data_IF_357246254374
#
_entry.id   IF_357246254374
#
_cell.length_a   1.000
_cell.length_b   1.000
_cell.length_c   1.000
_cell.angle_alpha   90.00
_cell.angle_beta   90.00
_cell.angle_gamma   90.00
#
_symmetry.space_group_name_H-M   'P 1'
#
loop_
_entity.id
_entity.type
_entity.pdbx_description
1 polymer ?
#
# COMPACT_ATOMS: atom_id res chain seq x y z
N UNK A 1 -46.87 11.76 40.07
CA UNK A 1 -47.26 11.08 38.81
C UNK A 1 -47.90 9.66 38.99
N UNK A 2 -48.74 9.38 38.20
CA UNK A 2 -49.98 8.51 39.00
C UNK A 2 -49.83 6.84 37.94
N UNK A 3 -49.27 6.91 38.00
CA UNK A 3 -48.86 5.39 37.02
C UNK A 3 -47.59 5.24 37.14
N UNK A 4 -47.58 3.59 36.77
CA UNK A 4 -46.25 2.93 36.77
C UNK A 4 -45.29 2.87 35.74
N UNK A 5 -44.15 3.98 36.20
CA UNK A 5 -43.34 4.13 34.63
C UNK A 5 -42.63 3.33 35.10
N UNK A 6 -41.94 2.21 34.03
CA UNK A 6 -41.31 1.14 33.91
C UNK A 6 -39.59 2.07 33.75
N UNK A 7 -39.03 2.20 34.81
CA UNK A 7 -37.61 3.25 34.35
C UNK A 7 -36.39 2.19 33.77
N UNK A 8 -36.58 1.04 33.25
CA UNK A 8 -35.56 0.12 33.09
C UNK A 8 -35.11 -0.42 34.21
N UNK A 9 -33.62 -1.25 34.01
CA UNK A 9 -33.21 -1.18 35.13
C UNK A 9 -32.18 -0.34 36.01
N UNK A 10 -31.63 0.61 34.89
CA UNK A 10 -30.69 1.25 35.34
C UNK A 10 -30.47 2.18 36.03
N UNK A 11 -31.49 2.25 37.00
CA UNK A 11 -31.68 4.13 37.65
C UNK A 11 -30.55 3.54 39.14
N UNK A 12 -29.05 3.50 38.85
CA UNK A 12 -28.87 3.46 40.39
C UNK A 12 -27.28 4.00 39.70
N UNK A 13 -26.55 4.77 40.41
CA UNK A 13 -25.44 5.26 40.14
C UNK A 13 -23.98 4.54 40.53
N UNK A 14 -23.76 3.48 39.92
CA UNK A 14 -22.70 3.01 40.35
C UNK A 14 -21.33 3.35 39.91
N UNK A 15 -20.41 3.44 40.65
CA UNK A 15 -18.95 4.40 39.88
C UNK A 15 -18.24 3.27 40.26
N UNK A 16 -17.67 2.46 39.77
CA UNK A 16 -16.24 1.56 39.74
C UNK A 16 -15.12 2.48 39.20
N UNK A 17 -14.04 2.53 40.33
CA UNK A 17 -12.29 3.06 40.32
C UNK A 17 -11.94 1.81 39.97
N UNK A 18 -11.37 1.86 38.78
CA UNK A 18 -10.47 0.86 37.91
C UNK A 18 -9.27 1.08 37.95
N UNK A 19 -8.47 0.35 38.95
CA UNK A 19 -7.02 0.91 38.62
C UNK A 19 -6.40 0.00 38.03
N UNK A 20 -6.14 0.44 36.77
CA UNK A 20 -4.91 -0.80 35.54
C UNK A 20 -3.56 -0.76 35.65
N UNK A 21 -2.84 -1.86 36.61
CA UNK A 21 -1.68 -2.10 36.45
C UNK A 21 -1.16 -2.97 35.18
N UNK A 22 -0.48 -2.09 34.19
CA UNK A 22 0.19 -2.99 33.54
C UNK A 22 1.55 -3.21 33.44
N UNK A 23 2.54 -3.84 32.94
CA UNK A 23 3.88 -4.27 32.61
C UNK A 23 4.37 -2.82 31.50
N UNK A 24 5.05 -2.09 32.33
CA UNK A 24 5.83 -1.46 30.64
C UNK A 24 6.66 -2.20 29.33
N UNK A 25 6.36 -3.42 29.88
CA UNK A 25 6.68 -4.90 28.20
C UNK A 25 5.59 -5.19 28.35
N UNK A 26 4.05 -4.93 27.45
CA UNK A 26 3.62 -5.58 27.20
C UNK A 26 2.61 -5.45 25.82
N UNK A 27 2.17 -6.62 25.37
CA UNK A 27 1.35 -6.20 24.01
C UNK A 27 0.24 -5.36 23.84
N UNK A 28 -0.42 -4.54 25.02
CA UNK A 28 -1.46 -3.65 25.57
C UNK A 28 -1.15 -2.66 26.05
N UNK A 29 -1.13 -1.53 26.05
CA UNK A 29 -0.68 -0.56 26.45
C UNK A 29 -1.79 -0.50 28.09
N UNK A 30 -1.20 0.47 29.05
CA UNK A 30 -2.22 0.81 30.44
C UNK A 30 -3.43 1.37 29.85
N UNK A 31 -3.49 2.22 28.75
CA UNK A 31 -4.23 3.48 28.09
C UNK A 31 -5.02 2.35 26.90
N UNK A 32 -5.06 1.53 26.16
CA UNK A 32 -6.23 0.78 25.69
C UNK A 32 -6.41 -0.43 26.62
N UNK A 33 -5.74 -1.05 27.08
CA UNK A 33 -6.41 -1.79 28.60
C UNK A 33 -7.78 -1.38 29.47
N UNK A 34 -7.37 0.27 29.66
CA UNK A 34 -8.39 1.32 30.64
C UNK A 34 -9.57 1.25 29.25
N UNK A 35 -8.91 1.80 28.57
CA UNK A 35 -10.39 1.88 27.44
C UNK A 35 -11.10 0.79 26.53
N UNK A 36 -10.93 0.10 27.27
CA UNK A 36 -11.23 -1.64 26.59
C UNK A 36 -12.49 -1.72 27.44
N UNK A 37 -12.06 -1.46 29.13
CA UNK A 37 -12.74 -1.64 30.30
C UNK A 37 -13.70 -0.48 30.72
N UNK A 38 -13.53 0.45 30.13
CA UNK A 38 -14.26 2.05 30.21
C UNK A 38 -15.18 1.76 29.12
N UNK A 39 -14.75 1.41 27.68
CA UNK A 39 -15.95 0.89 27.29
C UNK A 39 -16.69 -0.56 27.43
N UNK A 40 -16.41 -1.13 28.37
CA UNK A 40 -16.78 -2.08 28.63
C UNK A 40 -17.98 -2.38 29.93
N UNK A 41 -17.94 -1.03 30.88
CA UNK A 41 -18.33 -0.75 31.82
C UNK A 41 -19.08 0.84 32.13
N UNK A 42 -19.18 1.13 30.74
CA UNK A 42 -20.18 1.77 30.04
C UNK A 42 -21.61 1.25 30.14
N UNK A 43 -21.39 -0.41 29.90
CA UNK A 43 -22.96 -0.45 30.30
C UNK A 43 -23.81 -0.52 31.73
N UNK A 44 -24.89 0.00 31.79
CA UNK A 44 -25.58 0.29 33.17
C UNK A 44 -26.04 -1.41 33.58
N UNK A 45 -26.32 -1.81 32.95
CA UNK A 45 -26.68 -3.37 33.69
C UNK A 45 -25.76 -4.36 33.49
N UNK A 46 -24.73 -4.14 33.10
CA UNK A 46 -23.32 -4.87 33.53
C UNK A 46 -22.95 -4.57 34.98
N UNK A 47 -22.97 -2.99 35.13
CA UNK A 47 -22.22 -2.09 36.47
C UNK A 47 -23.29 -2.55 37.34
N UNK A 48 -24.57 -3.52 37.07
CA UNK A 48 -25.33 -4.37 38.40
C UNK A 48 -25.05 -5.64 38.52
N UNK A 49 -24.70 -6.09 37.37
CA UNK A 49 -24.71 -7.50 37.47
C UNK A 49 -23.28 -7.96 38.43
N UNK A 50 -21.94 -6.86 37.84
CA UNK A 50 -21.07 -6.96 38.28
C UNK A 50 -20.99 -6.53 40.26
N UNK A 51 -21.90 -5.85 40.81
CA UNK A 51 -22.22 -5.32 42.48
C UNK A 51 -23.01 -6.94 43.01
N UNK A 52 -23.51 -7.65 42.00
CA UNK A 52 -24.44 -8.58 42.80
C UNK A 52 -23.74 -9.82 42.62
N UNK A 53 -22.45 -9.75 41.76
CA UNK A 53 -21.20 -10.85 41.84
C UNK A 53 -20.35 -11.14 43.02
N UNK A 54 -20.87 -11.73 44.11
CA UNK A 54 -20.05 -11.82 46.01
C UNK A 54 -19.01 -12.68 45.83
N UNK A 55 -18.80 -13.33 44.55
CA UNK A 55 -17.75 -14.44 44.31
C UNK A 55 -16.77 -13.78 43.35
N UNK A 56 -15.05 -14.08 43.26
CA UNK A 56 -14.52 -13.54 41.95
C UNK A 56 -14.61 -14.30 41.19
N UNK A 57 -15.25 -15.68 40.84
CA UNK A 57 -15.19 -16.48 39.73
C UNK A 57 -16.55 -15.83 38.96
N UNK A 58 -17.86 -15.57 39.61
CA UNK A 58 -19.03 -15.08 39.18
C UNK A 58 -18.91 -13.97 38.36
N UNK A 59 -17.92 -12.78 38.67
CA UNK A 59 -17.43 -11.40 38.44
C UNK A 59 -16.96 -12.21 37.49
N UNK A 60 -15.83 -12.34 37.05
CA UNK A 60 -15.19 -12.97 35.87
C UNK A 60 -15.72 -13.68 34.88
N UNK A 61 -17.13 -14.69 35.09
CA UNK A 61 -17.76 -14.85 34.40
C UNK A 61 -18.91 -14.33 33.92
N UNK A 62 -19.29 -12.92 34.54
CA UNK A 62 -20.40 -11.97 33.96
C UNK A 62 -19.59 -10.87 32.89
N UNK A 63 -18.11 -11.05 33.37
CA UNK A 63 -17.23 -9.86 31.96
C UNK A 63 -17.62 -10.84 31.00
N UNK A 64 -17.03 -11.86 31.18
CA UNK A 64 -16.51 -13.07 29.65
C UNK A 64 -18.05 -12.90 29.03
N UNK A 65 -19.44 -13.64 29.51
CA UNK A 65 -20.23 -13.67 29.34
C UNK A 65 -20.95 -12.00 28.21
N UNK A 66 -20.65 -11.29 29.10
CA UNK A 66 -21.05 -9.68 28.51
C UNK A 66 -19.84 -9.37 27.14
N UNK A 67 -18.66 -9.46 27.59
CA UNK A 67 -17.92 -9.58 26.03
C UNK A 67 -18.31 -10.46 24.90
N UNK A 68 -18.86 -11.80 25.00
CA UNK A 68 -19.04 -12.57 24.30
C UNK A 68 -20.53 -12.18 23.85
N UNK A 69 -21.13 -11.47 24.47
CA UNK A 69 -22.43 -10.63 23.52
C UNK A 69 -22.30 -9.76 22.79
N UNK A 70 -21.47 -8.96 23.17
CA UNK A 70 -20.80 -7.63 22.35
C UNK A 70 -20.34 -7.95 21.21
N UNK A 71 -19.17 -9.17 21.48
CA UNK A 71 -18.64 -9.73 20.37
C UNK A 71 -19.70 -10.43 19.32
N UNK A 72 -20.22 -10.82 19.62
CA UNK A 72 -21.94 -11.95 18.81
C UNK A 72 -22.84 -10.35 17.93
N UNK A 73 -22.69 -9.46 18.68
CA UNK A 73 -24.10 -8.20 18.39
C UNK A 73 -22.88 -7.59 17.07
N UNK A 74 -21.70 -6.96 17.80
CA UNK A 74 -20.47 -6.94 16.38
C UNK A 74 -20.23 -7.49 15.00
N UNK A 75 -20.03 -8.95 15.62
CA UNK A 75 -20.59 -10.01 14.36
C UNK A 75 -21.80 -9.95 13.48
N UNK A 76 -22.81 -10.06 14.21
CA UNK A 76 -24.17 -10.09 13.40
C UNK A 76 -24.07 -8.49 12.64
N UNK A 77 -23.80 -7.48 13.53
CA UNK A 77 -23.88 -6.00 12.84
C UNK A 77 -23.22 -5.74 11.58
N UNK A 78 -21.99 -6.28 11.34
CA UNK A 78 -21.04 -6.59 10.04
C UNK A 78 -21.13 -7.38 9.20
N UNK A 79 -21.38 -8.73 9.68
CA UNK A 79 -22.26 -9.60 8.77
C UNK A 79 -23.63 -8.83 8.00
N UNK A 80 -24.92 -8.12 8.91
CA UNK A 80 -26.40 -7.75 8.38
C UNK A 80 -25.56 -6.05 6.89
N UNK A 81 -24.27 -5.63 7.58
CA UNK A 81 -23.61 -4.60 6.73
C UNK A 81 -23.39 -4.88 5.65
N UNK A 82 -22.33 -5.98 5.77
CA UNK A 82 -21.80 -6.80 4.58
C UNK A 82 -22.77 -7.35 3.65
N UNK A 83 -23.93 -8.52 3.98
CA UNK A 83 -24.94 -8.54 3.24
C UNK A 83 -25.67 -7.67 2.47
N UNK A 84 -25.97 -6.21 3.24
CA UNK A 84 -26.87 -5.05 2.44
C UNK A 84 -25.80 -4.01 1.35
N UNK A 85 -24.35 -4.47 1.32
CA UNK A 85 -23.66 -4.15 -0.03
C UNK A 85 -23.62 -4.83 -0.90
N UNK A 86 -23.24 -6.54 -0.22
CA UNK A 86 -23.55 -7.83 -1.54
C UNK A 86 -24.90 -7.69 -2.04
N UNK A 87 -26.11 -7.65 -1.69
CA UNK A 87 -27.46 -7.87 -2.24
C UNK A 87 -27.57 -6.53 -2.82
N UNK A 88 -26.98 -5.40 -2.96
CA UNK A 88 -27.18 -4.63 -3.66
C UNK A 88 -26.70 -4.36 -4.91
N UNK A 89 -28.18 -5.21 -6.01
CA UNK A 89 -27.82 -5.30 -7.28
C UNK A 89 -27.93 -3.90 -8.02
N UNK A 90 -26.72 -3.58 -8.06
CA UNK A 90 -26.23 -2.39 -9.04
C UNK A 90 -26.23 -2.36 -10.17
N UNK A 91 -27.24 -1.59 -10.95
CA UNK A 91 -28.10 -1.44 -12.32
C UNK A 91 -26.55 -1.21 -12.92
N UNK A 92 -25.63 -1.75 -13.79
CA UNK A 92 -24.83 -1.42 -14.52
C UNK A 92 -25.40 -0.63 -16.05
N UNK A 93 -24.10 0.43 -15.77
CA UNK A 93 -24.42 1.24 -16.78
C UNK A 93 -22.79 1.31 -17.49
N UNK A 94 -22.73 1.94 -18.68
CA UNK A 94 -20.64 2.06 -19.31
C UNK A 94 -20.88 3.61 -18.24
N UNK A 95 -19.18 3.78 -18.52
CA UNK A 95 -18.65 4.82 -17.48
C UNK A 95 -19.04 5.17 -15.77
N UNK A 96 -19.71 4.05 -15.73
CA UNK A 96 -20.04 3.94 -13.94
C UNK A 96 -19.01 4.28 -12.54
N UNK A 97 -18.55 3.11 -12.87
CA UNK A 97 -16.82 3.52 -11.81
C UNK A 97 -16.29 4.84 -12.07
N UNK A 98 -16.14 5.48 -12.92
CA UNK A 98 -15.79 6.29 -13.48
C UNK A 98 -16.52 7.81 -12.74
N UNK A 99 -17.81 7.37 -13.67
CA UNK A 99 -18.37 8.60 -12.56
C UNK A 99 -18.41 8.64 -10.97
N UNK A 100 -18.78 7.46 -10.72
CA UNK A 100 -18.64 7.51 -9.08
C UNK A 100 -17.27 7.79 -8.27
N UNK A 101 -15.99 7.58 -8.73
CA UNK A 101 -15.05 8.34 -8.09
C UNK A 101 -14.39 9.44 -8.47
N UNK A 102 -14.91 10.03 -9.63
CA UNK A 102 -15.30 11.63 -9.50
C UNK A 102 -15.86 12.04 -8.57
N UNK A 103 -17.00 11.70 -8.62
CA UNK A 103 -18.05 12.39 -7.57
C UNK A 103 -17.12 12.12 -6.04
N UNK A 104 -16.67 10.97 -5.95
CA UNK A 104 -15.68 10.74 -4.11
C UNK A 104 -14.77 11.86 -4.43
N UNK A 105 -13.66 11.50 -5.16
CA UNK A 105 -12.56 12.14 -4.68
C UNK A 105 -13.01 13.81 -5.37
N UNK A 106 -13.88 14.12 -6.00
CA UNK A 106 -14.21 15.78 -6.23
C UNK A 106 -14.28 16.41 -4.77
N UNK A 107 -14.63 15.59 -3.44
CA UNK A 107 -14.86 16.27 -2.11
C UNK A 107 -13.59 16.67 -1.26
N UNK A 108 -12.54 15.42 -1.59
CA UNK A 108 -11.20 15.87 -1.16
C UNK A 108 -9.83 16.24 -1.45
N UNK A 109 -10.31 16.99 -3.15
CA UNK A 109 -9.63 17.33 -4.10
C UNK A 109 -8.33 18.61 -3.49
N UNK A 110 -9.17 19.48 -3.15
CA UNK A 110 -8.82 20.61 -2.33
C UNK A 110 -7.64 20.57 -1.16
N UNK A 111 -7.82 19.62 -0.30
CA UNK A 111 -7.02 19.09 0.77
C UNK A 111 -5.74 18.72 0.27
N UNK A 112 -6.01 17.22 -1.05
CA UNK A 112 -4.72 17.05 -1.45
C UNK A 112 -3.34 18.18 -1.65
N UNK A 113 -3.96 19.22 -1.89
CA UNK A 113 -2.94 20.28 -2.10
C UNK A 113 -2.78 21.08 -0.23
N UNK A 114 -3.44 21.19 0.54
CA UNK A 114 -3.18 22.27 1.46
C UNK A 114 -2.59 21.32 2.49
N UNK A 115 -3.04 19.96 2.26
CA UNK A 115 -2.90 19.17 3.85
C UNK A 115 -1.47 18.85 4.13
N UNK A 116 -0.29 19.29 2.73
CA UNK A 116 1.09 19.51 2.40
C UNK A 116 1.63 20.94 3.07
N UNK A 117 0.75 21.59 3.71
CA UNK A 117 1.55 23.00 4.39
C UNK A 117 1.01 22.99 5.85
N UNK A 118 -0.19 21.85 6.57
CA UNK A 118 -0.73 22.21 7.62
C UNK A 118 0.29 22.40 9.18
N UNK A 119 1.29 21.67 8.99
CA UNK A 119 2.32 21.80 9.90
C UNK A 119 3.42 21.60 9.32
N UNK A 120 4.69 22.35 10.09
CA UNK A 120 6.34 22.09 10.12
C UNK A 120 6.69 20.68 9.93
N UNK A 121 6.55 19.62 10.20
CA UNK A 121 6.25 18.49 10.45
C UNK A 121 6.07 17.84 8.94
N UNK A 122 4.80 18.12 8.48
CA UNK A 122 4.64 17.80 7.41
C UNK A 122 4.88 18.85 5.80
N UNK A 123 5.47 19.72 6.12
CA UNK A 123 6.48 20.63 5.30
C UNK A 123 7.51 19.76 5.43
N UNK A 124 8.59 19.77 6.20
CA UNK A 124 9.59 18.67 6.02
C UNK A 124 9.46 17.65 5.52
N UNK A 125 8.75 16.61 5.80
CA UNK A 125 8.14 15.30 5.18
C UNK A 125 8.03 15.32 3.57
N UNK A 126 7.14 16.45 3.14
CA UNK A 126 6.85 16.77 1.69
C UNK A 126 7.69 17.30 0.81
N UNK A 127 9.06 18.30 1.64
CA UNK A 127 10.17 18.78 0.59
C UNK A 127 11.48 17.18 0.52
N UNK A 128 11.34 16.68 2.07
CA UNK A 128 12.25 15.00 1.63
C UNK A 128 11.63 14.64 0.57
N UNK A 129 10.45 13.96 0.48
CA UNK A 129 9.74 13.17 -0.47
C UNK A 129 10.01 13.73 -1.70
N UNK A 130 9.78 14.64 -1.95
CA UNK A 130 9.63 15.60 -3.17
C UNK A 130 11.47 15.73 -3.53
N UNK A 131 12.73 16.37 -2.55
CA UNK A 131 13.78 15.92 -2.88
C UNK A 131 14.07 14.33 -3.67
N UNK A 132 13.22 13.45 -2.91
CA UNK A 132 13.80 11.92 -3.08
C UNK A 132 12.77 12.06 -4.17
N UNK A 133 11.67 12.21 -4.34
CA UNK A 133 10.75 12.10 -5.99
C UNK A 133 11.72 12.71 -7.31
N UNK A 134 12.58 14.12 -6.91
CA UNK A 134 13.68 14.91 -8.19
C UNK A 134 14.40 13.47 -8.74
N UNK A 135 15.45 13.33 -7.28
CA UNK A 135 16.79 12.49 -7.55
C UNK A 135 16.21 10.93 -8.25
N UNK A 136 14.66 10.37 -7.66
CA UNK A 136 14.41 9.21 -8.85
C UNK A 136 14.16 9.06 -9.76
N UNK A 137 13.35 9.88 -10.00
CA UNK A 137 12.50 10.30 -11.72
C UNK A 137 13.51 11.27 -12.44
N UNK A 138 14.41 11.85 -11.82
CA UNK A 138 15.28 12.50 -13.08
C UNK A 138 16.16 11.66 -13.99
N UNK A 139 17.05 11.14 -13.04
CA UNK A 139 17.48 9.87 -13.68
C UNK A 139 17.04 8.92 -14.60
N UNK A 140 16.01 8.46 -14.18
CA UNK A 140 14.85 7.25 -15.01
C UNK A 140 14.77 7.95 -16.38
N UNK A 141 13.99 9.68 -16.59
CA UNK A 141 13.92 10.50 -17.45
C UNK A 141 15.34 10.66 -18.85
N UNK A 142 16.23 10.92 -18.02
CA UNK A 142 17.42 11.02 -18.84
C UNK A 142 18.03 9.52 -19.48
N UNK A 143 17.81 8.56 -18.44
CA UNK A 143 17.99 6.87 -19.31
C UNK A 143 17.59 6.64 -20.38
N UNK A 144 15.79 6.95 -19.85
CA UNK A 144 15.17 6.69 -21.12
C UNK A 144 15.03 7.63 -22.37
N UNK A 145 15.38 8.74 -22.46
CA UNK A 145 15.02 9.92 -23.46
C UNK A 145 16.91 9.27 -24.11
N UNK A 146 17.40 9.02 -23.68
CA UNK A 146 18.82 8.50 -24.05
C UNK A 146 18.22 6.89 -25.28
N UNK A 147 17.88 6.05 -24.00
CA UNK A 147 17.37 5.10 -24.98
C UNK A 147 16.77 5.23 -26.01
N UNK A 148 15.70 6.22 -26.01
CA UNK A 148 15.05 6.45 -27.10
C UNK A 148 15.92 6.93 -28.28
N UNK A 149 16.40 7.35 -28.22
CA UNK A 149 17.26 8.23 -28.92
C UNK A 149 18.44 7.47 -29.59
N UNK A 150 19.01 6.52 -29.11
CA UNK A 150 19.84 5.43 -30.04
C UNK A 150 18.97 4.54 -30.51
N UNK A 151 18.90 4.25 -31.97
CA UNK A 151 18.41 3.89 -32.76
C UNK A 151 18.78 1.96 -32.87
N UNK A 152 17.73 1.27 -32.88
CA UNK A 152 17.56 0.00 -32.96
C UNK A 152 18.35 -1.32 -32.95
N UNK A 153 20.19 -0.80 -33.52
CA UNK A 153 20.88 -1.86 -34.29
C UNK A 153 22.44 -1.17 -33.56
N UNK A 154 22.83 -0.29 -32.71
CA UNK A 154 24.07 0.14 -31.96
C UNK A 154 23.94 0.47 -30.93
N UNK A 155 23.58 -0.48 -29.72
CA UNK A 155 23.50 -0.89 -28.62
C UNK A 155 25.00 -0.81 -27.89
N UNK A 156 26.10 -1.12 -29.13
CA UNK A 156 27.31 -1.50 -28.07
C UNK A 156 28.02 -0.29 -28.72
N UNK A 157 27.49 0.87 -29.85
CA UNK A 157 28.54 2.24 -29.82
C UNK A 157 27.65 3.25 -29.45
N UNK A 158 26.32 2.84 -28.67
CA UNK A 158 25.66 3.96 -27.82
C UNK A 158 26.81 4.19 -26.36
N UNK A 159 27.17 3.34 -26.56
CA UNK A 159 28.06 3.20 -24.76
C UNK A 159 29.42 3.31 -25.12
N UNK A 160 29.93 4.14 -26.08
CA UNK A 160 31.11 3.48 -26.42
C UNK A 160 31.76 5.29 -27.05
N UNK A 161 30.71 5.92 -27.68
CA UNK A 161 31.07 7.54 -27.82
C UNK A 161 29.46 7.65 -26.66
N UNK A 162 30.16 9.34 -26.06
CA UNK A 162 29.08 10.33 -25.12
C UNK A 162 27.80 9.79 -25.47
N UNK A 163 26.81 9.55 -24.22
CA UNK A 163 25.54 9.39 -23.90
C UNK A 163 24.68 10.64 -24.76
N UNK A 164 25.20 11.78 -24.83
CA UNK A 164 25.11 12.98 -24.93
C UNK A 164 25.26 13.74 -26.59
N UNK A 165 25.43 12.95 -27.18
CA UNK A 165 25.80 13.30 -28.56
C UNK A 165 24.62 13.26 -29.46
N UNK A 166 23.48 12.34 -28.97
CA UNK A 166 21.89 12.55 -29.01
C UNK A 166 21.44 13.83 -28.98
N UNK A 167 20.66 14.48 -29.47
CA UNK A 167 20.40 15.90 -29.64
C UNK A 167 19.24 16.47 -28.51
N UNK A 168 19.78 17.35 -27.71
CA UNK A 168 18.96 17.40 -26.47
C UNK A 168 17.19 17.55 -26.60
N UNK A 169 17.07 17.84 -27.65
CA UNK A 169 15.44 18.54 -28.28
C UNK A 169 14.29 16.82 -27.81
N UNK A 170 15.12 15.31 -28.01
CA UNK A 170 14.50 14.85 -27.53
C UNK A 170 14.01 14.82 -25.83
N UNK A 171 15.22 14.96 -25.11
CA UNK A 171 14.96 15.01 -23.66
C UNK A 171 14.23 16.37 -23.19
N UNK A 172 14.60 17.60 -24.22
CA UNK A 172 13.63 18.64 -24.03
C UNK A 172 12.10 18.47 -23.74
N UNK A 173 11.63 17.79 -24.89
CA UNK A 173 9.85 17.29 -25.16
C UNK A 173 9.84 16.35 -24.61
N UNK A 174 10.47 15.26 -23.53
CA UNK A 174 10.41 14.23 -22.91
C UNK A 174 10.07 14.95 -21.12
N UNK A 175 11.21 16.03 -21.24
CA UNK A 175 11.26 16.81 -19.94
C UNK A 175 9.94 17.40 -20.08
N UNK A 176 9.34 18.34 -20.70
CA UNK A 176 8.13 19.13 -21.00
C UNK A 176 6.88 18.25 -20.78
N UNK A 177 6.99 16.99 -21.74
CA UNK A 177 5.86 16.30 -21.60
C UNK A 177 5.49 15.32 -20.21
N UNK A 178 6.78 15.26 -19.52
CA UNK A 178 6.43 14.97 -18.11
C UNK A 178 5.60 15.90 -17.78
N UNK A 179 6.48 17.76 -17.56
CA UNK A 179 5.34 18.65 -16.86
C UNK A 179 4.18 18.43 -17.32
N UNK A 180 3.84 18.08 -18.50
CA UNK A 180 2.50 18.52 -19.47
C UNK A 180 1.45 17.20 -18.62
N UNK A 181 2.02 16.05 -19.03
CA UNK A 181 1.77 14.78 -18.55
C UNK A 181 1.07 15.31 -17.10
N UNK A 182 2.09 15.11 -16.23
CA UNK A 182 1.90 15.57 -14.92
C UNK A 182 1.19 16.36 -14.79
N UNK A 183 1.05 17.99 -15.16
CA UNK A 183 0.19 18.86 -14.40
C UNK A 183 -1.27 18.43 -15.03
N UNK A 184 -1.27 17.47 -16.16
CA UNK A 184 -2.85 16.93 -16.22
C UNK A 184 -2.62 15.98 -14.79
N UNK A 185 -1.58 15.33 -14.70
CA UNK A 185 -2.05 13.97 -13.42
C UNK A 185 -1.68 14.50 -11.72
N UNK A 186 -1.51 16.06 -12.05
CA UNK A 186 -1.90 16.64 -11.10
C UNK A 186 -2.90 17.67 -10.58
N UNK A 187 -3.55 18.17 -12.25
CA UNK A 187 -4.88 18.77 -11.80
C UNK A 187 -6.03 17.49 -11.95
N UNK A 188 -6.06 16.57 -12.24
CA UNK A 188 -6.81 15.77 -12.38
C UNK A 188 -6.71 14.27 -11.50
N UNK A 189 -5.36 13.89 -11.04
CA UNK A 189 -5.07 12.92 -10.02
C UNK A 189 -3.52 13.34 -8.85
N UNK A 190 -3.71 12.74 -7.98
CA UNK A 190 -2.90 11.10 -7.43
C UNK A 190 -3.37 11.30 -5.55
N UNK A 191 -3.58 10.74 -5.21
CA UNK A 191 -3.24 9.19 -4.85
C UNK A 191 -4.44 8.63 -3.78
N UNK A 192 -4.42 7.14 -3.83
CA UNK A 192 -3.66 6.10 -4.32
C UNK A 192 -4.97 4.95 -4.19
N UNK A 193 -4.70 4.45 -5.59
CA UNK A 193 -4.45 2.83 -5.58
C UNK A 193 -4.74 2.05 -7.33
N UNK A 194 -3.60 1.56 -7.66
CA UNK A 194 -3.62 1.08 -9.20
C UNK A 194 -4.61 0.03 -8.69
N UNK A 195 -4.92 -0.81 -10.08
CA UNK A 195 -6.00 -1.35 -9.72
C UNK A 195 -5.77 -2.84 -9.07
N UNK A 196 -4.76 -3.16 -9.37
CA UNK A 196 -3.73 -4.59 -9.09
C UNK A 196 -4.11 -4.94 -7.19
N UNK A 197 -4.47 -3.76 -6.76
CA UNK A 197 -4.85 -3.70 -4.96
C UNK A 197 -5.80 -3.74 -4.25
N UNK A 198 -6.60 -3.67 -5.04
CA UNK A 198 -8.56 -3.62 -4.86
C UNK A 198 -9.37 -5.36 -4.14
N UNK A 199 -9.61 -5.77 -3.39
CA UNK A 199 -9.33 -7.08 -2.42
C UNK A 199 -10.78 -7.74 -3.08
N UNK A 200 -11.57 -7.46 -4.49
CA UNK A 200 -13.00 -8.18 -4.15
C UNK A 200 -13.29 -7.92 -5.91
N UNK A 201 -12.53 -7.71 -6.73
CA UNK A 201 -12.84 -8.07 -7.82
C UNK A 201 -12.21 -8.19 -9.19
N UNK A 202 -11.05 -8.30 -8.96
CA UNK A 202 -10.11 -9.14 -10.11
C UNK A 202 -9.14 -10.09 -8.80
N UNK A 203 -9.08 -11.02 -9.26
CA UNK A 203 -8.50 -12.06 -7.81
C UNK A 203 -7.53 -12.60 -9.31
N UNK A 204 -6.96 -11.66 -9.81
CA UNK A 204 -6.33 -11.87 -11.17
C UNK A 204 -4.33 -11.24 -10.94
N UNK A 205 -3.88 -11.21 -10.00
CA UNK A 205 -2.50 -10.49 -10.71
C UNK A 205 -1.24 -11.91 -9.52
N UNK A 206 -0.77 -12.09 -10.30
CA UNK A 206 0.40 -13.44 -9.55
C UNK A 206 0.97 -13.13 -8.30
N UNK A 207 0.98 -13.42 -6.87
CA UNK A 207 2.27 -13.78 -6.30
C UNK A 207 3.07 -12.34 -5.76
N UNK A 208 2.14 -11.22 -5.45
CA UNK A 208 2.70 -10.66 -3.92
C UNK A 208 3.95 -10.24 -4.57
N UNK A 209 4.51 -9.95 -5.88
CA UNK A 209 6.11 -9.55 -5.59
C UNK A 209 5.54 -7.73 -6.18
N UNK A 210 4.56 -7.11 -6.14
CA UNK A 210 4.69 -5.74 -5.82
C UNK A 210 3.54 -5.66 -4.50
N UNK A 211 4.05 -5.12 -3.04
CA UNK A 211 3.46 -5.25 -1.81
C UNK A 211 2.43 -5.55 -1.49
N UNK A 212 2.39 -6.74 -0.65
CA UNK A 212 1.45 -6.62 0.54
C UNK A 212 1.54 -5.82 1.45
N UNK A 213 2.38 -5.02 1.76
CA UNK A 213 2.57 -3.88 2.57
C UNK A 213 1.75 -2.54 1.68
N UNK A 214 1.62 -2.37 0.45
CA UNK A 214 0.71 -1.27 -0.20
C UNK A 214 -0.78 -1.49 0.35
N UNK A 215 -1.24 -2.85 0.95
CA UNK A 215 -2.43 -2.88 1.14
C UNK A 215 -2.63 -2.41 2.46
N UNK A 216 -1.53 -1.93 3.55
CA UNK A 216 -1.41 -1.28 4.99
C UNK A 216 -2.04 0.14 4.98
N UNK A 217 -1.04 0.32 3.88
CA UNK A 217 -1.07 1.84 3.59
C UNK A 217 -2.25 2.49 2.86
N UNK A 218 -2.84 1.47 2.41
CA UNK A 218 -4.19 1.36 1.49
C UNK A 218 -5.34 1.62 2.96
N UNK A 219 -5.14 0.73 3.97
CA UNK A 219 -5.75 0.77 5.25
C UNK A 219 -6.03 2.43 6.37
N UNK A 220 -4.62 2.57 6.01
CA UNK A 220 -4.09 4.24 6.47
C UNK A 220 -4.30 5.24 5.58
N UNK A 221 -5.12 5.03 4.18
CA UNK A 221 -5.78 6.13 3.40
C UNK A 221 -7.14 6.80 4.16
N UNK A 222 -6.93 7.76 4.31
CA UNK A 222 -8.26 8.59 4.33
C UNK A 222 -9.46 9.27 2.88
N UNK A 223 -8.53 9.22 2.03
CA UNK A 223 -8.79 9.67 0.92
C UNK A 223 -9.33 8.46 -0.28
N UNK A 224 -10.29 7.24 -0.28
CA UNK A 224 -10.40 6.31 -1.03
C UNK A 224 -9.55 6.40 -2.69
N UNK A 225 -9.79 4.96 -3.27
CA UNK A 225 -9.35 4.76 -4.36
C UNK A 225 -9.91 5.71 -5.67
N UNK A 226 -9.30 5.09 -6.91
CA UNK A 226 -10.06 5.91 -7.75
C UNK A 226 -9.75 5.49 -9.49
N UNK A 227 -9.34 4.02 -8.77
CA UNK A 227 -8.36 3.35 -10.26
C UNK A 227 -9.51 3.26 -11.66
N UNK A 228 -10.24 3.83 -11.72
CA UNK A 228 -10.74 3.60 -12.89
C UNK A 228 -10.64 5.34 -13.80
N UNK A 229 -10.70 6.64 -12.96
CA UNK A 229 -9.77 7.67 -13.56
C UNK A 229 -8.45 7.32 -13.83
N UNK A 230 -8.02 6.86 -12.77
CA UNK A 230 -6.08 6.79 -13.00
C UNK A 230 -5.96 6.16 -14.53
N UNK A 231 -6.62 4.92 -15.11
CA UNK A 231 -6.38 3.91 -15.89
C UNK A 231 -7.07 4.92 -17.18
N UNK A 232 -8.31 6.17 -17.05
CA UNK A 232 -8.62 6.44 -18.17
C UNK A 232 -7.68 7.93 -18.78
N UNK A 233 -7.27 8.62 -17.81
CA UNK A 233 -6.35 9.62 -17.61
C UNK A 233 -4.82 9.25 -18.48
N UNK A 234 -4.20 8.03 -17.99
CA UNK A 234 -3.03 7.35 -18.10
C UNK A 234 -3.49 6.96 -19.84
N UNK A 235 -4.79 6.44 -20.33
CA UNK A 235 -4.99 6.03 -21.62
C UNK A 235 -5.07 7.54 -22.40
N UNK A 236 -5.79 8.22 -21.60
CA UNK A 236 -5.60 9.66 -22.64
C UNK A 236 -4.08 10.12 -22.99
N UNK A 237 -3.68 10.36 -21.88
CA UNK A 237 -2.48 10.78 -22.20
C UNK A 237 -1.26 9.93 -22.89
N UNK A 238 -1.87 8.80 -23.03
CA UNK A 238 -0.87 8.06 -24.17
C UNK A 238 -1.24 8.00 -25.60
N UNK A 239 -2.80 8.41 -25.79
CA UNK A 239 -2.60 8.35 -26.96
C UNK A 239 -2.44 9.87 -27.31
N UNK A 240 -1.85 11.43 -26.60
CA UNK A 240 -1.84 12.39 -26.90
C UNK A 240 0.40 12.41 -27.27
N UNK A 241 0.31 11.11 -26.69
CA UNK A 241 2.09 10.75 -26.40
C UNK A 241 2.50 10.23 -27.90
N UNK A 242 1.15 8.96 -28.56
CA UNK A 242 1.25 8.38 -29.20
C UNK A 242 1.37 9.31 -30.91
N UNK A 243 0.16 10.50 -30.80
CA UNK A 243 0.29 11.46 -31.80
C UNK A 243 1.45 12.16 -32.01
N UNK A 244 2.27 12.23 -30.84
CA UNK A 244 3.24 12.78 -31.01
C UNK A 244 4.90 12.52 -31.27
N UNK A 245 4.45 11.50 -31.47
CA UNK A 245 5.92 10.47 -31.91
C UNK A 245 6.59 9.91 -30.50
N UNK A 246 5.98 10.37 -29.00
CA UNK A 246 6.23 9.99 -28.29
C UNK A 246 6.35 8.61 -27.39
N UNK A 247 7.57 8.28 -26.76
CA UNK A 247 7.67 6.72 -25.91
C UNK A 247 6.23 7.18 -24.72
N UNK A 248 5.62 5.84 -24.89
CA UNK A 248 4.45 5.96 -24.03
C UNK A 248 5.01 5.79 -22.65
N UNK A 249 4.22 6.66 -21.64
CA UNK A 249 4.54 6.48 -20.46
C UNK A 249 3.04 5.29 -19.28
N UNK A 250 4.19 5.20 -18.63
CA UNK A 250 3.72 3.87 -17.52
C UNK A 250 3.61 4.22 -16.03
N UNK A 251 2.97 3.21 -15.54
CA UNK A 251 3.37 4.00 -13.90
C UNK A 251 4.47 3.02 -13.20
N UNK A 252 5.74 3.62 -12.54
CA UNK A 252 6.93 2.97 -12.29
C UNK A 252 6.68 2.56 -10.64
N UNK A 253 6.32 1.40 -10.34
CA UNK A 253 5.61 1.00 -9.48
C UNK A 253 6.66 1.01 -8.16
N UNK A 254 8.44 0.79 -8.22
CA UNK A 254 9.38 1.62 -7.23
C UNK A 254 9.49 2.58 -6.18
N UNK A 255 9.68 3.66 -7.66
CA UNK A 255 9.29 5.08 -7.13
C UNK A 255 7.84 5.68 -6.43
N UNK A 256 6.63 4.26 -7.15
CA UNK A 256 5.39 5.18 -6.39
C UNK A 256 5.75 4.78 -4.85
N UNK A 257 5.41 3.70 -4.86
CA UNK A 257 5.61 2.46 -3.56
C UNK A 257 6.97 3.58 -2.43
N UNK A 258 8.42 4.07 -2.80
CA UNK A 258 9.16 4.74 -1.84
C UNK A 258 8.37 6.20 -1.53
N UNK A 259 7.98 6.81 -2.57
CA UNK A 259 7.39 7.72 -2.52
C UNK A 259 5.65 8.23 -1.49
N UNK A 260 5.56 7.30 -1.70
CA UNK A 260 4.41 6.84 -0.35
C UNK A 260 4.97 6.40 0.81
N UNK A 261 6.09 5.56 0.66
CA UNK A 261 6.86 5.51 1.88
C UNK A 261 7.60 6.40 2.55
N UNK A 262 7.89 7.46 2.18
CA UNK A 262 8.21 9.01 2.49
C UNK A 262 7.36 9.53 2.88
N UNK A 263 6.28 9.49 2.48
CA UNK A 263 4.83 9.70 3.60
C UNK A 263 4.02 9.46 4.53
N UNK A 264 4.80 8.54 5.05
CA UNK A 264 4.39 7.94 6.50
C UNK A 264 4.76 8.65 7.41
N UNK A 265 3.46 8.94 8.50
CA UNK A 265 4.10 8.77 10.15
C UNK A 265 3.80 7.45 10.11
N UNK A 266 5.31 6.95 10.71
CA UNK A 266 6.04 6.15 11.01
C UNK A 266 6.66 6.00 13.08
N UNK A 267 5.88 4.90 13.53
CA UNK A 267 6.60 4.80 14.78
C UNK A 267 6.66 3.51 15.05
N UNK A 268 7.78 4.33 15.92
CA UNK A 268 8.41 2.39 16.90
C UNK A 268 7.79 1.96 18.24
N UNK A 269 6.96 0.81 17.76
CA UNK A 269 6.50 -0.07 18.77
C UNK A 269 7.06 -1.41 18.73
N UNK A 270 7.11 -1.37 20.81
CA UNK A 270 7.77 -2.36 21.07
C UNK A 270 6.47 -3.86 20.50
N UNK A 271 6.35 -4.46 19.60
CA UNK A 271 5.64 -5.66 19.77
C UNK A 271 6.33 -7.05 19.98
N UNK A 272 5.79 -7.96 20.59
CA UNK A 272 6.34 -8.97 21.22
C UNK A 272 7.71 -8.68 21.72
N UNK A 273 8.20 -7.46 22.60
CA UNK A 273 9.33 -7.39 22.88
C UNK A 273 10.45 -6.75 21.97
N UNK A 274 9.75 -7.09 20.47
CA UNK A 274 11.11 -6.55 19.30
C UNK A 274 10.80 -4.51 19.34
N UNK A 275 11.19 -4.53 18.66
CA UNK A 275 10.90 -2.83 18.42
C UNK A 275 10.72 -2.76 16.82
N UNK A 276 9.51 -2.90 16.21
CA UNK A 276 8.88 -2.29 14.78
C UNK A 276 8.47 -1.17 14.58
N UNK A 277 8.84 -1.41 13.55
CA UNK A 277 8.22 -0.05 12.50
C UNK A 277 6.63 0.21 12.07
N UNK A 278 5.72 0.78 12.66
CA UNK A 278 4.52 0.31 11.95
C UNK A 278 4.59 1.65 11.48
N UNK A 279 3.11 2.05 10.03
CA UNK A 279 2.92 2.95 10.04
C UNK A 279 2.12 3.17 10.29
N UNK A 280 1.21 4.49 10.77
CA UNK A 280 0.43 5.14 11.56
C UNK A 280 -0.57 5.50 11.02
N UNK A 281 0.17 6.57 9.90
CA UNK A 281 -1.11 7.80 9.00
C UNK A 281 0.02 7.64 7.85
N UNK A 282 -1.09 7.60 6.74
CA UNK A 282 -0.15 8.18 5.74
C UNK A 282 -0.90 9.63 5.10
N UNK A 283 0.11 10.20 4.85
CA UNK A 283 0.26 12.02 4.45
C UNK A 283 -0.35 11.88 2.68
N UNK A 284 -1.35 12.06 2.53
CA UNK A 284 -2.10 12.30 1.71
C UNK A 284 -1.72 13.67 0.58
N UNK A 285 -1.14 14.11 -0.12
CA UNK A 285 -0.56 15.27 -0.20
C UNK A 285 0.14 15.24 -1.87
N UNK A 286 -0.44 15.73 -2.84
CA UNK A 286 0.33 16.18 -4.04
C UNK A 286 0.98 17.17 -4.53
N UNK A 287 1.47 17.69 -3.50
CA UNK A 287 2.29 18.88 -2.93
C UNK A 287 3.92 18.45 -3.28
N UNK A 288 4.73 17.23 -3.08
CA UNK A 288 5.65 16.95 -3.01
C UNK A 288 5.97 16.17 -4.44
N UNK A 289 4.96 15.91 -5.15
CA UNK A 289 5.03 15.46 -6.91
C UNK A 289 4.69 16.92 -7.77
N UNK A 290 4.31 17.71 -7.04
CA UNK A 290 4.47 19.47 -7.95
C UNK A 290 5.59 19.82 -7.79
N UNK A 291 5.79 19.71 -6.33
CA UNK A 291 8.10 20.06 -6.11
C UNK A 291 8.54 19.36 -6.92
N UNK A 292 8.61 18.06 -6.75
CA UNK A 292 9.45 17.62 -7.47
C UNK A 292 9.78 17.85 -8.99
N UNK A 293 8.57 17.86 -9.77
CA UNK A 293 8.88 18.32 -11.38
C UNK A 293 8.69 19.21 -11.24
N UNK A 294 8.33 20.93 -10.73
CA UNK A 294 8.65 22.06 -10.81
C UNK A 294 9.70 22.14 -10.39
N UNK A 295 10.74 21.76 -9.59
CA UNK A 295 12.97 21.73 -10.11
C UNK A 295 13.08 20.46 -11.07
N UNK A 296 12.49 19.79 -11.17
CA UNK A 296 13.01 19.34 -13.18
C UNK A 296 13.12 20.21 -14.24
N UNK A 297 12.16 21.39 -14.64
CA UNK A 297 11.64 22.43 -15.06
C UNK A 297 13.28 22.95 -15.47
N UNK A 298 12.96 24.01 -14.35
CA UNK A 298 14.48 24.61 -13.86
C UNK A 298 16.14 23.70 -14.21
N UNK A 299 15.90 23.03 -13.34
CA UNK A 299 17.44 21.69 -13.85
C UNK A 299 17.27 21.39 -15.41
N UNK A 300 16.56 21.12 -15.79
CA UNK A 300 16.78 20.74 -17.58
C UNK A 300 17.25 22.23 -17.61
N UNK A 301 16.49 23.22 -18.05
CA UNK A 301 16.70 24.64 -18.67
C UNK A 301 18.45 25.32 -17.77
N UNK A 302 18.89 25.30 -17.37
CA UNK A 302 20.16 25.75 -16.43
C UNK A 302 21.06 24.31 -15.74
N UNK A 303 20.81 23.60 -15.55
CA UNK A 303 21.89 22.68 -15.54
C UNK A 303 22.17 21.05 -16.58
N UNK A 304 21.20 21.13 -17.57
CA UNK A 304 21.44 20.41 -18.18
C UNK A 304 23.29 20.47 -18.89
N UNK A 305 24.00 21.39 -19.02
CA UNK A 305 25.69 21.33 -19.06
C UNK A 305 26.55 20.67 -17.94
N UNK A 306 25.60 20.91 -16.31
CA UNK A 306 26.60 20.28 -15.67
C UNK A 306 26.09 19.08 -14.92
N UNK A 307 24.52 18.65 -15.30
CA UNK A 307 24.29 17.00 -15.41
C UNK A 307 25.11 15.88 -16.08
N UNK A 308 25.99 16.33 -16.74
CA UNK A 308 26.60 15.42 -17.66
C UNK A 308 28.18 15.39 -17.16
N UNK A 309 28.55 15.95 -16.13
CA UNK A 309 29.47 15.67 -15.05
C UNK A 309 29.04 14.93 -13.62
N UNK A 310 27.80 14.39 -13.59
CA UNK A 310 27.11 13.39 -12.83
C UNK A 310 27.82 11.81 -13.01
N UNK A 311 29.12 11.10 -12.93
CA UNK A 311 29.29 10.03 -12.69
C UNK A 311 28.18 8.67 -13.07
N UNK A 312 28.00 8.03 -13.88
CA UNK A 312 27.11 7.06 -14.29
C UNK A 312 26.72 6.03 -13.27
N UNK A 313 28.18 6.13 -11.93
CA UNK A 313 28.40 5.20 -11.27
C UNK A 313 27.22 5.87 -10.08
N UNK A 314 26.55 6.93 -10.11
CA UNK A 314 26.21 7.53 -9.07
C UNK A 314 24.48 6.87 -9.19
N UNK A 315 24.27 6.68 -10.64
CA UNK A 315 22.65 6.47 -11.04
C UNK A 315 22.52 5.19 -10.79
N UNK A 316 24.25 4.00 -11.00
CA UNK A 316 23.87 2.46 -10.84
C UNK A 316 23.50 2.61 -9.06
N UNK A 317 24.69 3.27 -8.33
CA UNK A 317 24.37 3.40 -6.99
C UNK A 317 22.90 3.54 -6.69
N UNK A 318 22.55 4.81 -6.67
CA UNK A 318 20.89 5.29 -6.86
C UNK A 318 20.02 3.77 -7.01
N UNK A 319 20.02 3.16 -8.76
CA UNK A 319 19.20 1.98 -8.89
C UNK A 319 19.05 0.88 -8.01
N UNK A 320 20.39 1.03 -7.48
CA UNK A 320 20.74 -0.42 -6.89
C UNK A 320 19.88 -0.07 -5.46
N UNK A 321 20.08 0.92 -4.50
CA UNK A 321 19.39 1.35 -3.49
C UNK A 321 17.93 1.65 -3.59
N UNK A 322 17.44 1.73 -4.48
CA UNK A 322 15.52 2.05 -5.27
C UNK A 322 15.48 0.61 -5.09
N UNK A 323 16.22 -0.72 -5.96
CA UNK A 323 16.18 -1.77 -5.56
C UNK A 323 15.66 -2.41 -4.24
N UNK A 324 17.30 -2.44 -3.34
CA UNK A 324 16.96 -3.26 -2.14
C UNK A 324 16.03 -2.01 -0.89
N UNK A 325 15.75 -0.99 -0.78
CA UNK A 325 14.77 -0.38 -0.59
C UNK A 325 13.66 -0.70 -0.81
N UNK A 326 13.04 -1.33 -1.79
CA UNK A 326 11.71 -1.54 -2.52
C UNK A 326 11.08 -3.14 -2.01
N UNK A 327 12.28 -4.04 -1.56
CA UNK A 327 12.64 -5.16 -1.07
C UNK A 327 12.11 -5.49 0.59
N UNK A 328 12.47 -3.90 1.21
CA UNK A 328 11.98 -3.80 2.42
C UNK A 328 10.24 -3.89 2.91
N UNK A 329 10.05 -4.68 3.47
CA UNK A 329 8.00 -4.68 3.39
C UNK A 329 8.10 -5.52 2.09
N UNK A 330 8.63 -6.79 1.63
CA UNK A 330 7.91 -7.39 0.57
C UNK A 330 7.53 -8.99 1.34
N UNK A 331 6.58 -9.71 1.81
CA UNK A 331 6.27 -10.96 2.17
C UNK A 331 6.85 -11.90 1.55
N UNK A 332 7.33 -11.61 -0.04
CA UNK A 332 8.07 -13.04 -0.28
C UNK A 332 9.52 -12.89 0.02
N UNK A 333 10.11 -11.79 0.06
CA UNK A 333 11.34 -11.73 0.64
C UNK A 333 11.74 -12.19 1.97
N UNK A 334 10.93 -11.59 2.91
CA UNK A 334 10.57 -11.90 4.00
C UNK A 334 10.20 -13.22 4.21
N UNK A 335 9.79 -13.84 3.57
CA UNK A 335 9.14 -15.40 4.35
C UNK A 335 10.15 -16.50 3.55
N UNK A 336 10.97 -15.72 2.07
CA UNK A 336 12.33 -16.79 1.60
C UNK A 336 13.19 -16.30 2.55
N UNK A 337 13.81 -15.26 3.42
CA UNK A 337 14.75 -15.55 4.14
C UNK A 337 14.21 -16.41 5.62
N UNK A 338 12.98 -16.94 5.70
CA UNK A 338 13.31 -18.15 6.61
C UNK A 338 13.20 -19.62 6.09
N UNK A 339 13.33 -19.29 4.64
CA UNK A 339 14.39 -20.64 4.50
C UNK A 339 15.78 -21.09 4.83
N UNK A 340 16.41 -19.56 5.22
CA UNK A 340 17.58 -19.84 5.34
C UNK A 340 18.10 -19.41 7.04
N UNK A 341 17.00 -18.89 7.98
CA UNK A 341 16.80 -18.63 9.37
C UNK A 341 16.59 -19.64 9.81
N UNK A 342 17.04 -19.84 10.78
CA UNK A 342 17.52 -21.18 12.13
C UNK A 342 15.77 -20.80 12.66
N UNK A 343 15.05 -21.91 12.97
CA UNK A 343 13.58 -21.79 13.55
C UNK A 343 13.68 -21.62 14.56
N UNK A 344 14.52 -21.57 15.62
CA UNK A 344 14.27 -20.77 17.26
C UNK A 344 14.71 -19.03 16.77
N UNK A 345 15.38 -18.79 15.84
CA UNK A 345 15.49 -17.34 15.94
C UNK A 345 14.03 -16.72 14.78
N UNK A 346 13.23 -17.44 14.63
CA UNK A 346 12.10 -17.01 14.01
C UNK A 346 11.21 -15.52 14.59
N UNK A 347 11.27 -14.66 14.03
CA UNK A 347 10.61 -13.66 14.85
C UNK A 347 9.34 -13.88 15.13
N UNK A 348 8.19 -13.56 15.63
CA UNK A 348 6.33 -14.12 16.53
C UNK A 348 5.74 -13.90 15.85
N UNK A 349 5.81 -13.47 14.53
CA UNK A 349 4.93 -13.03 13.27
C UNK A 349 3.73 -13.62 13.35
N UNK A 350 2.37 -13.33 12.89
CA UNK A 350 1.10 -13.98 13.36
C UNK A 350 0.88 -14.81 12.48
N UNK A 351 1.45 -15.13 11.50
CA UNK A 351 1.21 -16.61 10.80
C UNK A 351 1.95 -17.40 11.11
N UNK A 352 3.17 -17.11 11.26
CA UNK A 352 4.40 -18.41 11.87
C UNK A 352 3.71 -19.43 12.90
N UNK A 353 2.80 -18.86 13.67
CA UNK A 353 2.10 -19.36 14.96
C UNK A 353 0.88 -19.63 14.91
N UNK A 354 0.37 -19.48 13.60
CA UNK A 354 -1.31 -20.52 12.78
C UNK A 354 -0.87 -21.16 12.05
N UNK A 355 -0.03 -20.95 10.39
CA UNK A 355 0.38 -22.41 9.90
C UNK A 355 1.70 -22.63 9.72
N UNK A 356 1.67 -24.52 9.40
CA UNK A 356 2.48 -25.25 9.45
C UNK A 356 3.91 -24.97 8.71
N UNK A 357 5.32 -24.99 9.63
CA UNK A 357 6.56 -24.56 9.32
C UNK A 357 6.50 -24.91 7.60
N UNK A 358 6.46 -26.62 7.26
CA UNK A 358 6.52 -27.14 6.60
C UNK A 358 5.16 -26.64 4.99
N UNK A 359 4.16 -25.77 5.27
CA UNK A 359 3.37 -25.51 4.34
C UNK A 359 4.14 -23.95 4.15
N UNK A 360 4.34 -23.37 5.04
CA UNK A 360 4.90 -21.78 4.57
C UNK A 360 5.76 -22.19 3.77
N UNK A 361 6.74 -22.77 4.24
CA UNK A 361 7.90 -23.60 3.37
C UNK A 361 8.25 -23.85 1.67
N UNK A 362 6.71 -24.68 1.51
CA UNK A 362 6.27 -25.03 0.33
C UNK A 362 5.75 -24.11 0.03
N UNK A 363 4.70 -23.04 0.02
CA UNK A 363 4.05 -22.15 -0.52
C UNK A 363 4.94 -20.60 -0.92
N UNK A 364 6.09 -20.73 -0.58
CA UNK A 364 7.17 -19.70 -0.44
C UNK A 364 8.53 -20.83 -1.53
N UNK A 365 8.77 -21.62 -1.94
CA UNK A 365 9.13 -22.56 -2.63
C UNK A 365 8.20 -22.18 -3.71
N UNK A 366 7.48 -23.03 -3.87
CA UNK A 366 6.43 -22.37 -5.22
C UNK A 366 6.36 -21.01 -5.50
N UNK A 367 6.27 -19.95 -4.34
CA UNK A 367 6.45 -18.54 -5.03
C UNK A 367 7.78 -17.99 -5.83
N UNK A 368 8.77 -19.25 -5.28
CA UNK A 368 10.25 -18.44 -6.00
C UNK A 368 10.32 -19.37 -7.46
N UNK A 369 9.48 -20.38 -7.23
CA UNK A 369 9.36 -21.06 -9.03
C UNK A 369 8.70 -20.35 -9.94
N UNK A 370 7.26 -20.10 -9.50
CA UNK A 370 6.47 -19.01 -9.96
C UNK A 370 7.81 -17.52 -10.27
N UNK A 371 8.29 -16.76 -9.56
CA UNK A 371 8.97 -15.80 -9.96
C UNK A 371 10.10 -16.26 -10.88
N UNK A 372 11.21 -17.19 -10.95
CA UNK A 372 12.10 -18.13 -11.57
C UNK A 372 11.40 -17.63 -13.05
N UNK A 373 10.21 -18.49 -13.35
CA UNK A 373 9.16 -18.73 -14.55
C UNK A 373 9.29 -16.74 -15.08
N UNK A 374 9.31 -15.47 -14.87
CA UNK A 374 8.90 -14.51 -14.93
C UNK A 374 10.39 -14.11 -15.17
N UNK A 375 11.43 -14.32 -14.41
CA UNK A 375 12.80 -14.02 -14.46
C UNK A 375 13.15 -14.35 -15.95
N UNK A 376 12.90 -15.58 -16.12
CA UNK A 376 13.62 -16.09 -17.60
C UNK A 376 12.52 -16.17 -18.50
N UNK A 377 11.22 -15.53 -18.25
CA UNK A 377 10.79 -14.94 -19.30
C UNK A 377 11.04 -13.60 -19.78
N UNK A 378 11.46 -12.65 -18.97
CA UNK A 378 11.52 -11.23 -18.82
C UNK A 378 13.55 -11.01 -19.60
N UNK A 379 14.10 -11.91 -18.88
CA UNK A 379 15.78 -11.55 -19.45
C UNK A 379 15.81 -12.81 -20.31
N UNK A 380 14.56 -13.16 -21.06
CA UNK A 380 14.89 -13.88 -22.79
C UNK A 380 14.97 -13.21 -23.98
N UNK A 381 16.54 -13.96 -24.58
CA UNK A 381 17.21 -13.21 -25.11
C UNK A 381 16.35 -13.49 -26.51
N UNK A 382 15.18 -13.77 -26.76
CA UNK A 382 14.03 -13.76 -27.73
C UNK A 382 12.66 -12.69 -27.32
N UNK A 383 12.92 -11.94 -28.57
CA UNK A 383 11.74 -10.62 -27.69
C UNK A 383 9.91 -10.82 -28.11
N UNK A 384 9.79 -12.35 -28.42
CA UNK A 384 8.48 -12.91 -28.80
C UNK A 384 8.03 -13.56 -27.02
N UNK A 385 8.87 -14.02 -26.28
CA UNK A 385 8.55 -14.52 -25.03
C UNK A 385 9.31 -13.13 -23.91
N UNK A 386 9.65 -12.12 -24.23
CA UNK A 386 9.69 -11.03 -23.82
C UNK A 386 8.08 -10.20 -23.63
N UNK A 387 7.90 -9.97 -25.08
CA UNK A 387 6.03 -9.75 -24.99
C UNK A 387 5.05 -10.60 -24.22
N UNK A 388 5.48 -11.93 -24.51
CA UNK A 388 4.58 -12.55 -23.68
C UNK A 388 4.59 -12.93 -22.02
N UNK A 389 5.35 -11.75 -21.20
CA UNK A 389 5.60 -11.88 -20.14
C UNK A 389 4.03 -11.52 -19.22
N UNK A 390 3.22 -10.20 -19.78
CA UNK A 390 2.59 -10.06 -19.58
C UNK A 390 1.71 -11.57 -19.19
N UNK A 391 1.09 -11.77 -20.51
CA UNK A 391 0.33 -12.93 -20.47
C UNK A 391 0.66 -14.30 -19.52
N UNK A 392 1.70 -14.28 -19.25
CA UNK A 392 2.18 -15.68 -18.53
C UNK A 392 1.86 -15.04 -16.41
N UNK A 393 1.49 -13.56 -16.62
CA UNK A 393 1.32 -13.10 -15.53
C UNK A 393 -0.03 -13.14 -15.66
N UNK A 394 -0.92 -13.20 -16.72
CA UNK A 394 -2.13 -13.16 -16.29
C UNK A 394 -2.96 -14.27 -16.68
N UNK A 395 -1.73 -15.94 -17.25
CA UNK A 395 -2.31 -17.22 -16.88
C UNK A 395 -1.82 -17.87 -15.63
N UNK A 396 -1.46 -16.73 -14.94
CA UNK A 396 -1.15 -17.60 -13.26
C UNK A 396 -1.92 -17.16 -12.23
N UNK A 397 -3.41 -16.85 -13.07
CA UNK A 397 -4.09 -16.32 -11.61
C UNK A 397 -5.04 -17.30 -11.45
N UNK A 398 -5.97 -17.55 -12.88
CA UNK A 398 -6.82 -18.96 -12.72
C UNK A 398 -6.00 -19.87 -11.82
N UNK A 399 -4.66 -20.18 -12.52
CA UNK A 399 -4.19 -20.97 -11.97
C UNK A 399 -3.89 -20.67 -9.94
N UNK A 400 -3.77 -19.78 -9.41
CA UNK A 400 -3.73 -19.60 -7.84
C UNK A 400 -5.01 -19.90 -7.79
N UNK A 401 -6.54 -19.25 -8.34
CA UNK A 401 -7.53 -19.35 -8.08
C UNK A 401 -8.41 -20.90 -7.92
N UNK A 402 -7.71 -21.56 -9.00
CA UNK A 402 -8.25 -22.88 -8.76
C UNK A 402 -7.33 -24.30 -8.51
N UNK A 403 -5.65 -24.03 -8.45
CA UNK A 403 -4.69 -24.48 -7.66
C UNK A 403 -4.58 -25.01 -6.55
N UNK A 404 -4.40 -23.31 -6.00
CA UNK A 404 -4.10 -23.40 -5.05
C UNK A 404 -4.57 -23.80 -3.55
N UNK A 405 -6.30 -23.74 -3.28
CA UNK A 405 -6.73 -23.78 -3.03
C UNK A 405 -7.34 -25.78 -2.69
N UNK A 406 -6.79 -26.17 -3.79
CA UNK A 406 -6.50 -27.72 -3.89
C UNK A 406 -5.41 -28.58 -3.12
N UNK A 407 -3.98 -27.42 -3.40
CA UNK A 407 -2.71 -28.10 -2.84
C UNK A 407 -2.86 -27.71 -1.33
N UNK A 408 -3.09 -26.90 -0.97
CA UNK A 408 -3.78 -26.38 0.50
C UNK A 408 -4.42 -25.27 0.94
N UNK A 409 -5.14 -26.07 2.63
CA UNK A 409 -6.26 -25.66 2.79
C UNK A 409 -6.85 -24.61 2.86
N UNK A 410 -7.95 -23.35 2.79
CA UNK A 410 -8.39 -22.22 2.93
C UNK A 410 -7.49 -21.32 3.69
N UNK A 411 -8.44 -22.26 4.97
CA UNK A 411 -7.15 -21.26 6.05
C UNK A 411 -5.84 -21.31 6.06
N UNK A 412 -5.45 -22.15 5.69
CA UNK A 412 -3.47 -22.07 5.98
C UNK A 412 -3.15 -20.45 4.71
N UNK A 413 -3.63 -20.83 3.59
CA UNK A 413 -3.68 -19.21 2.30
C UNK A 413 -4.47 -18.04 2.89
N UNK A 414 -5.36 -18.14 3.66
CA UNK A 414 -6.24 -16.90 4.31
C UNK A 414 -5.13 -16.35 5.67
N UNK A 415 -4.77 -17.44 6.41
CA UNK A 415 -3.66 -16.86 7.21
C UNK A 415 -2.13 -16.54 6.34
N UNK A 416 -2.02 -16.91 5.72
CA UNK A 416 -0.31 -16.36 4.67
C UNK A 416 -0.93 -15.48 3.85
N UNK A 417 -1.85 -14.50 3.45
CA UNK A 417 -2.60 -13.67 3.01
C UNK A 417 -3.82 -12.27 3.24
N UNK A 418 -3.67 -12.90 4.97
CA UNK A 418 -4.48 -11.89 5.65
C UNK A 418 -3.57 -10.98 6.18
N UNK A 419 -4.02 -10.03 6.29
CA UNK A 419 -3.44 -8.42 6.43
C UNK A 419 -3.21 -8.26 7.96
N UNK A 420 -2.00 -8.23 8.68
CA UNK A 420 -1.42 -7.94 10.10
C UNK A 420 -1.48 -6.49 10.56
#
# INVERSE_FOLDING_TARGET
MNLPTNFGPGLGDVQFILLVIAPMKGTKTAFETSRTFSTLLCDPALRQRLLDAHNKAHFIQEINITVGRMAFQLSTHLERKIEKVVHKKERWWPCKGIINDSKRRKQCYISDYTDGFCDTRVIQKTISSAVFLYFAILPTAIVLGIYSSCDNKDFKACSTHDPLACGPSVGLLFVLLLCGTLWIRLTLYNFRTTPFLTKTSFGLCFTKWCNYYDIYWIIFLKKGAAANWDLLIVAFMNVVLSILGLLLMHEALPQAFLHLKAQADIEDRLVDGILQQIVVKNRESRLATLIAHGLMIPTYFFLFPFLQLIPTAVFHGLFLYLAFTSMVGNELCERALLLFTEQHSYSPLHYIRRVPQKTVHAFTLFEIVQLAILYFAGFSPWPVVEMIFPIITFLFIPFRSLLLPYIFNEWHLEALDSVH
#
